data_IF_568170553361
#
_entry.id   IF_568170553361
#
_cell.length_a   1.000
_cell.length_b   1.000
_cell.length_c   1.000
_cell.angle_alpha   90.00
_cell.angle_beta   90.00
_cell.angle_gamma   90.00
#
_symmetry.space_group_name_H-M   'P 1'
#
loop_
_entity.id
_entity.type
_entity.pdbx_description
1 polymer ?
#
# COMPACT_ATOMS: atom_id res chain seq x y z
N UNK A 1 -10.37 11.99 14.62
CA UNK A 1 -9.46 12.67 14.78
C UNK A 1 -8.96 12.66 13.55
N UNK A 2 -8.03 13.64 12.68
CA UNK A 2 -6.94 13.04 11.67
C UNK A 2 -5.67 13.69 11.98
N UNK A 3 -4.53 13.31 11.11
CA UNK A 3 -2.85 14.14 11.87
C UNK A 3 -2.91 15.12 10.34
N UNK A 4 -2.34 16.14 11.01
CA UNK A 4 -1.82 17.22 10.65
C UNK A 4 -0.18 16.80 10.53
N UNK A 5 0.02 17.26 8.61
CA UNK A 5 1.17 16.57 7.92
C UNK A 5 1.99 18.63 7.91
N UNK A 6 3.14 18.10 7.96
CA UNK A 6 4.56 19.08 8.32
C UNK A 6 3.62 20.67 7.17
N UNK A 7 3.14 20.38 5.80
CA UNK A 7 2.57 20.89 5.15
C UNK A 7 1.37 21.60 5.16
N UNK A 8 0.76 21.23 6.53
CA UNK A 8 -0.31 21.36 7.04
C UNK A 8 -1.64 20.92 6.38
N UNK A 9 -1.52 19.56 5.89
CA UNK A 9 -2.83 18.87 5.31
C UNK A 9 -3.24 18.07 6.39
N UNK A 10 -4.52 17.62 6.62
CA UNK A 10 -5.16 16.91 7.66
C UNK A 10 -5.54 15.87 6.92
N UNK A 11 -4.73 14.83 7.37
CA UNK A 11 -4.91 12.75 7.04
C UNK A 11 -6.30 12.33 7.63
N UNK A 12 -7.22 12.13 7.26
CA UNK A 12 -8.40 11.12 7.29
C UNK A 12 -7.62 9.63 8.67
N UNK A 13 -7.92 9.68 9.76
CA UNK A 13 -7.35 8.58 10.19
C UNK A 13 -8.48 7.54 10.50
N UNK A 14 -8.30 6.07 10.30
CA UNK A 14 -9.69 5.05 10.34
C UNK A 14 -9.19 4.33 11.72
N UNK A 15 -10.05 3.66 12.44
CA UNK A 15 -8.86 3.12 13.76
C UNK A 15 -10.37 2.00 13.76
N UNK A 16 -9.51 0.55 14.25
CA UNK A 16 -10.36 -0.81 15.03
C UNK A 16 -9.91 -1.22 15.83
N UNK A 17 -10.19 -0.59 17.04
CA UNK A 17 -9.09 -1.09 17.72
C UNK A 17 -9.78 -2.30 18.67
N UNK A 18 -9.15 -3.25 19.98
CA UNK A 18 -9.73 -4.00 20.59
C UNK A 18 -9.15 -3.30 21.81
N UNK A 19 -9.60 -4.06 22.99
CA UNK A 19 -9.13 -4.05 24.28
C UNK A 19 -8.20 -5.11 24.85
N UNK A 20 -7.04 -4.26 24.90
CA UNK A 20 -5.77 -5.33 25.18
C UNK A 20 -4.95 -5.81 23.90
N UNK A 21 -5.04 -5.01 22.75
CA UNK A 21 -4.28 -5.78 21.93
C UNK A 21 -2.93 -6.89 21.74
N UNK A 22 -3.11 -7.94 21.05
CA UNK A 22 -1.81 -8.29 21.26
C UNK A 22 -0.79 -7.92 20.25
N UNK A 23 -1.22 -7.10 19.15
CA UNK A 23 -0.09 -6.09 18.21
C UNK A 23 -1.24 -5.20 17.50
N UNK A 24 -0.59 -4.47 16.93
CA UNK A 24 -1.12 -3.47 16.48
C UNK A 24 -0.85 -3.26 14.78
N UNK A 25 -1.39 -3.06 14.05
CA UNK A 25 -1.37 -2.82 12.59
C UNK A 25 -1.51 -1.48 12.29
N UNK A 26 -0.34 -0.80 11.43
CA UNK A 26 -0.63 0.53 10.56
C UNK A 26 -0.95 -0.33 9.08
N UNK A 27 -2.09 0.18 8.93
CA UNK A 27 -2.68 -0.17 6.98
C UNK A 27 -2.28 0.62 6.45
N UNK A 28 -1.73 0.68 5.12
CA UNK A 28 -1.87 1.73 3.87
C UNK A 28 -2.38 0.45 2.77
N UNK A 29 -3.00 1.95 2.64
CA UNK A 29 -4.12 1.52 1.06
C UNK A 29 -3.60 1.98 -0.39
N UNK A 30 -4.44 1.44 -1.68
CA UNK A 30 -3.50 1.68 -2.77
C UNK A 30 -4.06 2.77 -3.31
N UNK A 31 -3.27 2.82 -4.85
CA UNK A 31 -3.62 3.70 -5.53
C UNK A 31 -5.30 4.09 -5.92
N UNK A 32 -5.67 5.36 -5.69
CA UNK A 32 -7.21 5.78 -5.57
C UNK A 32 -8.50 4.91 -4.88
N UNK A 33 -7.88 4.57 -3.80
CA UNK A 33 -8.57 4.32 -2.93
C UNK A 33 -8.36 4.54 -1.54
N UNK A 34 -9.12 4.25 -0.41
CA UNK A 34 -8.93 5.09 1.15
C UNK A 34 -9.01 3.97 2.06
N UNK A 35 -8.58 4.20 3.25
CA UNK A 35 -8.29 3.46 4.24
C UNK A 35 -9.78 2.63 4.82
N UNK A 36 -10.77 3.60 4.50
CA UNK A 36 -12.57 2.77 5.00
C UNK A 36 -12.91 1.24 3.95
N UNK A 37 -12.44 1.35 3.09
CA UNK A 37 -12.13 0.06 2.28
C UNK A 37 -12.28 -1.04 3.13
N UNK A 38 -11.30 -1.44 3.88
CA UNK A 38 -10.96 -2.75 4.72
C UNK A 38 -11.72 -2.88 5.64
N UNK A 39 -13.05 -2.42 5.81
CA UNK A 39 -13.80 -2.28 6.61
C UNK A 39 -14.78 -3.53 5.76
N UNK A 40 -15.24 -3.18 4.49
CA UNK A 40 -16.09 -3.97 3.58
C UNK A 40 -15.54 -5.44 3.32
N UNK A 41 -14.13 -5.26 3.38
CA UNK A 41 -13.58 -7.10 3.22
C UNK A 41 -13.37 -7.75 4.19
N UNK A 42 -13.94 -6.76 5.09
CA UNK A 42 -14.38 -7.30 6.82
C UNK A 42 -12.53 -7.61 7.42
N UNK A 43 -11.30 -7.33 6.67
CA UNK A 43 -9.93 -7.14 6.88
C UNK A 43 -10.09 -6.89 8.68
N UNK A 44 -10.06 -5.80 8.91
CA UNK A 44 -9.96 -5.30 10.10
C UNK A 44 -10.93 -5.88 11.11
N UNK A 45 -12.26 -6.29 10.82
CA UNK A 45 -12.85 -7.41 11.66
C UNK A 45 -12.34 -8.42 12.44
N UNK A 46 -11.46 -9.37 10.89
CA UNK A 46 -10.99 -10.43 11.08
C UNK A 46 -9.89 -9.88 12.05
N UNK A 47 -9.01 -9.17 11.78
CA UNK A 47 -7.84 -8.92 12.16
C UNK A 47 -8.77 -8.64 14.41
N UNK A 48 -9.18 -7.52 14.52
CA UNK A 48 -9.97 -7.57 15.55
C UNK A 48 -10.38 -9.30 16.25
N UNK A 49 -11.13 -9.99 15.81
CA UNK A 49 -10.84 -11.30 16.27
C UNK A 49 -9.73 -12.26 16.67
N UNK A 50 -9.36 -11.90 15.99
CA UNK A 50 -7.33 -12.59 16.36
C UNK A 50 -6.90 -11.87 17.73
N UNK A 51 -7.48 -10.37 18.28
CA UNK A 51 -6.86 -9.48 19.01
C UNK A 51 -5.90 -8.44 18.54
N UNK A 52 -5.90 -8.25 17.62
CA UNK A 52 -5.02 -7.36 16.86
C UNK A 52 -6.08 -5.80 16.56
N UNK A 53 -5.47 -5.13 16.94
CA UNK A 53 -5.83 -3.83 16.31
C UNK A 53 -5.58 -3.09 15.35
N UNK A 54 -6.48 -2.47 14.32
CA UNK A 54 -5.90 -1.97 13.16
C UNK A 54 -5.82 -0.33 13.13
N UNK A 55 -4.90 0.11 12.54
CA UNK A 55 -5.39 1.62 12.20
C UNK A 55 -4.96 2.24 11.46
N UNK A 56 -5.09 3.12 10.67
CA UNK A 56 -5.56 3.54 9.17
C UNK A 56 -5.77 4.52 8.49
N UNK A 57 -4.77 5.59 7.55
CA UNK A 57 -5.33 6.34 7.42
C UNK A 57 -5.20 6.91 5.72
N UNK A 58 -6.35 7.75 5.68
CA UNK A 58 -6.07 8.17 3.73
C UNK A 58 -5.36 9.17 3.52
N UNK A 59 -4.23 8.68 2.63
CA UNK A 59 -3.23 9.22 1.67
C UNK A 59 -3.81 10.59 1.40
N UNK A 60 -2.39 11.67 1.49
CA UNK A 60 -3.21 12.59 0.55
C UNK A 60 -3.77 12.97 -0.68
N UNK A 61 -4.56 13.84 -0.66
CA UNK A 61 -5.22 13.91 -1.97
C UNK A 61 -6.33 12.27 -2.17
N UNK A 62 -6.66 11.74 -1.23
CA UNK A 62 -7.22 10.31 -1.54
C UNK A 62 -8.50 10.52 -0.04
N UNK A 63 -9.42 9.17 -0.75
CA UNK A 63 -10.34 9.85 0.52
C UNK A 63 -10.98 10.95 1.16
N UNK A 64 -10.67 10.77 2.34
CA UNK A 64 -11.54 12.34 3.29
C UNK A 64 -10.44 13.31 3.47
N UNK A 65 -9.13 13.07 3.36
CA UNK A 65 -7.81 13.39 3.07
C UNK A 65 -7.43 14.79 2.51
N UNK A 66 -6.74 15.78 3.01
CA UNK A 66 -6.74 17.03 2.19
C UNK A 66 -5.88 16.56 1.20
N UNK A 67 -5.50 17.82 -0.09
CA UNK A 67 -4.33 17.79 -0.69
C UNK A 67 -4.92 17.55 -2.44
N UNK A 68 -4.55 17.62 -3.20
CA UNK A 68 -4.96 17.70 -4.61
C UNK A 68 -5.24 15.93 -5.18
N UNK A 69 -6.14 15.90 -5.02
CA UNK A 69 -7.03 14.32 -5.77
C UNK A 69 -6.11 13.82 -7.40
N UNK A 70 -5.01 12.84 -7.10
CA UNK A 70 -4.94 12.24 -8.32
C UNK A 70 -3.66 13.00 -8.33
N UNK A 71 -2.86 13.37 -7.62
CA UNK A 71 -1.69 14.56 -7.82
C UNK A 71 -0.79 14.01 -6.11
N UNK A 72 0.68 14.44 -6.48
CA UNK A 72 1.56 14.55 -5.44
C UNK A 72 2.49 15.71 -5.76
N UNK A 73 3.35 16.26 -5.75
CA UNK A 73 4.63 16.80 -5.70
C UNK A 73 5.97 15.99 -5.34
N UNK A 74 6.16 15.40 -4.65
CA UNK A 74 6.95 14.38 -5.07
C UNK A 74 6.91 13.08 -4.04
N UNK A 75 7.15 11.82 -3.75
CA UNK A 75 7.27 11.12 -3.73
C UNK A 75 7.70 11.02 -1.94
N UNK A 76 8.59 11.49 -1.93
CA UNK A 76 8.68 11.50 -0.22
C UNK A 76 7.92 12.54 0.61
N UNK A 77 6.84 12.72 0.36
CA UNK A 77 6.04 13.45 1.45
C UNK A 77 4.87 12.16 1.52
N UNK A 78 4.46 11.40 0.89
CA UNK A 78 4.38 10.12 1.25
C UNK A 78 4.59 9.17 2.29
N UNK A 79 5.89 9.23 2.31
CA UNK A 79 7.24 8.24 3.14
C UNK A 79 6.87 9.15 4.03
N UNK A 80 7.24 10.72 4.36
CA UNK A 80 7.14 11.78 5.21
C UNK A 80 5.98 11.98 6.18
N UNK A 81 4.38 11.63 5.41
CA UNK A 81 3.42 11.33 5.94
C UNK A 81 3.49 10.00 7.37
N UNK A 82 3.92 8.54 6.27
CA UNK A 82 4.43 7.63 6.94
C UNK A 82 4.88 7.84 8.43
N UNK A 83 5.88 8.55 7.93
CA UNK A 83 6.86 8.28 9.44
C UNK A 83 6.38 9.28 10.37
N UNK A 84 5.85 9.87 10.37
CA UNK A 84 4.89 11.07 11.55
C UNK A 84 3.98 10.08 11.87
N UNK A 85 3.21 9.58 11.24
CA UNK A 85 2.05 8.47 11.44
C UNK A 85 2.51 7.57 12.37
N UNK A 86 3.58 6.70 11.81
CA UNK A 86 4.57 6.12 12.59
C UNK A 86 4.70 6.10 13.72
N UNK A 87 5.10 7.35 13.92
CA UNK A 87 5.47 7.44 15.34
C UNK A 87 4.92 7.84 16.15
N UNK A 88 3.87 8.67 15.73
CA UNK A 88 2.54 9.02 16.53
C UNK A 88 1.63 7.71 16.97
N UNK A 89 2.10 6.48 15.87
CA UNK A 89 0.89 5.83 16.48
C UNK A 89 1.65 4.41 17.33
N UNK A 90 3.24 4.16 17.47
CA UNK A 90 3.97 3.30 17.94
C UNK A 90 3.34 3.02 19.15
N UNK A 91 3.12 1.56 19.06
CA UNK A 91 2.74 1.25 20.54
C UNK A 91 3.93 0.53 21.49
N UNK A 92 4.28 1.24 23.08
CA UNK A 92 5.66 1.02 23.66
C UNK A 92 5.74 -0.42 23.80
N UNK A 93 4.77 -1.27 24.24
CA UNK A 93 5.27 -2.93 24.72
C UNK A 93 4.86 -3.97 24.04
N UNK A 94 3.75 -3.60 22.49
CA UNK A 94 3.70 -4.70 21.80
C UNK A 94 3.70 -4.42 20.39
N UNK A 95 3.92 -5.68 19.22
CA UNK A 95 4.24 -5.80 18.49
C UNK A 95 3.29 -4.87 17.59
N UNK A 96 4.24 -3.77 16.71
CA UNK A 96 4.23 -3.05 15.37
C UNK A 96 4.01 -3.37 14.29
N UNK A 97 3.11 -3.97 13.34
CA UNK A 97 3.06 -4.41 12.02
C UNK A 97 2.34 -3.32 10.88
N UNK A 98 3.76 -3.15 9.86
CA UNK A 98 3.10 -2.65 8.87
C UNK A 98 2.51 -3.70 7.64
N UNK A 99 1.10 -3.06 7.26
CA UNK A 99 0.57 -3.79 6.44
C UNK A 99 0.26 -3.05 5.08
N UNK A 100 0.85 -3.82 3.97
CA UNK A 100 0.08 -2.26 3.21
C UNK A 100 0.13 -2.98 1.27
N UNK A 101 -0.57 -2.00 0.82
CA UNK A 101 -1.60 -2.92 -0.58
C UNK A 101 -0.90 -2.12 -1.71
N UNK A 102 -0.50 -2.72 -2.62
CA UNK A 102 -0.07 -1.82 -4.07
C UNK A 102 0.44 -0.93 -3.98
N UNK A 103 0.15 0.49 -4.10
CA UNK A 103 1.01 1.97 -4.03
C UNK A 103 1.22 1.97 -2.66
N UNK A 104 0.66 1.44 -1.40
CA UNK A 104 1.22 1.49 0.08
C UNK A 104 2.44 0.43 -0.15
N UNK A 105 2.33 -0.79 -0.36
CA UNK A 105 3.65 -1.53 -0.53
C UNK A 105 4.73 -0.09 -1.22
N UNK A 106 4.57 0.05 -1.95
CA UNK A 106 5.70 1.14 -3.12
C UNK A 106 6.08 2.13 -1.72
N UNK A 107 5.34 2.90 -0.99
CA UNK A 107 5.53 3.30 0.29
C UNK A 107 6.80 2.85 1.58
N UNK A 108 5.61 1.89 1.95
CA UNK A 108 6.04 1.15 2.66
C UNK A 108 7.88 0.48 2.58
N UNK A 109 8.26 -0.36 1.12
CA UNK A 109 9.47 -0.35 0.57
C UNK A 109 10.37 1.11 1.06
N UNK A 110 9.50 1.93 0.20
CA UNK A 110 11.25 3.41 0.07
C UNK A 110 10.81 3.47 1.75
N UNK A 111 9.81 3.76 2.01
CA UNK A 111 10.25 3.96 4.07
C UNK A 111 11.13 3.10 4.45
N UNK A 112 10.93 1.79 4.20
CA UNK A 112 11.78 1.05 5.38
C UNK A 112 13.63 1.38 4.66
N UNK A 113 13.59 1.42 3.09
CA UNK A 113 14.51 1.90 2.82
C UNK A 113 15.26 2.92 3.58
N UNK A 114 15.00 3.82 3.02
CA UNK A 114 15.14 5.33 3.76
C UNK A 114 14.78 5.71 5.09
N UNK A 115 14.57 4.84 6.01
CA UNK A 115 14.21 4.54 7.72
C UNK A 115 14.82 3.35 8.09
N UNK A 116 15.82 3.74 8.60
CA UNK A 116 16.64 2.22 9.45
C UNK A 116 16.06 2.48 10.70
N UNK A 117 15.68 3.48 11.31
CA UNK A 117 15.39 3.28 12.71
C UNK A 117 13.27 2.96 12.89
N UNK A 118 12.58 2.65 11.94
CA UNK A 118 11.66 2.95 11.74
C UNK A 118 10.84 2.01 13.35
N UNK A 119 9.54 1.92 13.50
CA UNK A 119 9.23 1.38 14.46
C UNK A 119 8.56 -0.03 14.30
N UNK A 120 8.65 -0.57 13.67
CA UNK A 120 7.75 -1.65 13.09
C UNK A 120 9.11 -3.16 12.87
N UNK A 121 8.37 -3.86 13.75
CA UNK A 121 8.74 -5.07 14.14
C UNK A 121 8.63 -6.45 12.85
N UNK A 122 7.33 -6.08 11.95
CA UNK A 122 7.39 -6.88 10.67
C UNK A 122 6.77 -6.52 9.56
N UNK A 123 6.63 -6.36 8.23
CA UNK A 123 5.92 -5.83 7.53
C UNK A 123 5.13 -7.04 6.68
N UNK A 124 4.16 -6.66 5.90
CA UNK A 124 3.26 -7.53 5.17
C UNK A 124 2.87 -6.74 3.60
N UNK A 125 3.03 -7.30 2.60
CA UNK A 125 2.84 -6.83 1.19
C UNK A 125 1.88 -7.50 0.71
N UNK A 126 0.85 -6.66 0.36
CA UNK A 126 -0.33 -7.42 -0.70
C UNK A 126 -0.13 -6.87 -2.11
N UNK A 127 0.35 -7.57 -3.15
CA UNK A 127 0.39 -7.13 -4.27
C UNK A 127 0.98 -5.71 -4.64
N UNK A 128 2.36 -5.40 -4.06
CA UNK A 128 2.96 -4.25 -3.73
C UNK A 128 3.62 -4.10 -5.20
N UNK A 129 3.30 -2.52 -5.18
CA UNK A 129 3.44 -2.11 -6.79
C UNK A 129 5.19 -0.94 -6.82
N UNK A 130 5.99 -2.76 -6.78
CA UNK A 130 7.45 -2.39 -6.44
C UNK A 130 8.17 -2.32 -7.60
N UNK A 131 7.57 -2.86 -8.85
CA UNK A 131 8.31 -3.25 -10.23
C UNK A 131 7.65 -2.06 -11.29
N UNK A 132 8.36 -1.33 -11.48
CA UNK A 132 8.18 -0.59 -12.86
C UNK A 132 7.69 -1.21 -14.19
N UNK A 133 6.48 -0.72 -15.01
CA UNK A 133 6.07 -1.23 -16.23
C UNK A 133 7.09 -1.07 -16.90
N UNK A 134 7.44 -2.30 -17.36
CA UNK A 134 8.32 -1.99 -18.91
C UNK A 134 7.65 -2.03 -20.26
N UNK A 135 6.76 -2.24 -20.35
CA UNK A 135 5.83 -2.03 -21.45
C UNK A 135 5.61 -0.65 -21.67
N UNK A 136 5.69 0.37 -21.24
CA UNK A 136 6.19 1.38 -21.37
C UNK A 136 7.08 1.94 -22.53
N UNK A 137 6.67 2.87 -23.46
CA UNK A 137 7.73 3.10 -24.38
C UNK A 137 8.61 3.64 -24.14
N UNK A 138 10.29 3.43 -24.74
CA UNK A 138 11.12 4.27 -24.36
C UNK A 138 10.84 5.63 -24.63
N UNK A 139 10.67 6.31 -25.53
CA UNK A 139 10.07 7.70 -26.03
C UNK A 139 9.18 8.39 -24.71
N UNK A 140 8.31 8.00 -24.16
CA UNK A 140 7.52 8.12 -23.27
C UNK A 140 8.40 8.47 -21.59
N UNK A 141 9.05 7.55 -21.58
CA UNK A 141 10.09 7.39 -20.03
C UNK A 141 10.90 8.71 -20.42
N UNK A 142 11.22 8.92 -21.90
CA UNK A 142 12.67 9.88 -21.87
C UNK A 142 11.93 11.31 -21.75
N UNK A 143 10.31 11.52 -22.07
CA UNK A 143 9.79 12.56 -22.44
C UNK A 143 9.05 13.15 -20.99
N UNK A 144 8.93 12.01 -19.91
CA UNK A 144 8.51 12.12 -18.82
C UNK A 144 8.31 13.26 -17.72
N UNK A 145 9.84 13.29 -17.70
CA UNK A 145 10.22 14.00 -16.73
C UNK A 145 10.24 15.86 -16.68
N UNK A 146 10.32 16.11 -18.52
CA UNK A 146 9.94 16.90 -18.95
C UNK A 146 8.75 17.25 -19.16
N UNK A 147 7.41 16.27 -19.01
CA UNK A 147 6.02 16.74 -18.92
C UNK A 147 5.71 16.50 -17.74
N UNK A 148 6.30 15.81 -16.83
CA UNK A 148 6.09 16.08 -15.38
C UNK A 148 6.25 17.72 -14.64
N UNK A 149 7.48 18.20 -14.94
CA UNK A 149 7.99 19.73 -14.95
C UNK A 149 7.07 20.54 -15.25
N UNK A 150 6.77 20.60 -16.30
CA UNK A 150 6.23 21.79 -17.16
C UNK A 150 4.47 21.62 -17.12
N UNK A 151 3.85 20.69 -17.17
CA UNK A 151 2.69 20.11 -16.51
C UNK A 151 2.38 19.25 -15.59
N UNK A 152 2.77 19.59 -14.28
CA UNK A 152 2.64 18.47 -13.32
C UNK A 152 1.20 17.94 -13.23
N UNK A 153 -0.17 18.63 -13.38
CA UNK A 153 -0.63 18.54 -13.35
C UNK A 153 -1.95 17.83 -14.16
N UNK A 154 -1.26 17.27 -15.66
CA UNK A 154 -2.11 16.89 -16.66
C UNK A 154 -2.22 15.80 -16.61
N UNK A 155 -3.42 14.99 -16.74
CA UNK A 155 -4.05 13.70 -16.43
C UNK A 155 -3.12 12.71 -17.64
N UNK A 156 -2.64 11.86 -17.15
CA UNK A 156 -1.72 10.99 -17.83
C UNK A 156 -1.89 9.69 -17.93
N UNK A 157 -2.00 8.75 -16.90
CA UNK A 157 -2.75 7.30 -17.30
C UNK A 157 -3.75 7.28 -16.21
N UNK A 158 -4.59 6.10 -16.68
CA UNK A 158 -5.75 6.04 -16.20
C UNK A 158 -5.68 4.61 -15.40
N UNK A 159 -5.72 4.60 -13.93
CA UNK A 159 -6.01 2.74 -13.85
C UNK A 159 -7.01 1.94 -14.15
N UNK A 160 -6.56 0.67 -14.33
CA UNK A 160 -7.83 -0.31 -14.82
C UNK A 160 -8.41 -1.19 -13.71
N UNK A 161 -8.83 -0.17 -13.33
CA UNK A 161 -10.21 -0.40 -12.15
C UNK A 161 -11.13 -1.78 -12.69
N UNK A 162 -11.07 -2.47 -13.26
CA UNK A 162 -12.12 -3.21 -14.25
C UNK A 162 -11.33 -4.69 -13.13
N UNK A 163 -10.20 -4.85 -13.20
CA UNK A 163 -9.26 -5.90 -12.71
C UNK A 163 -8.80 -5.46 -11.52
N UNK A 164 -9.54 -5.06 -10.66
CA UNK A 164 -8.80 -5.21 -9.46
C UNK A 164 -9.45 -6.15 -8.58
N UNK A 165 -10.36 -6.81 -8.94
CA UNK A 165 -10.82 -8.04 -7.89
C UNK A 165 -11.44 -8.70 -9.28
N UNK A 166 -11.47 -10.35 -9.22
CA UNK A 166 -12.69 -11.15 -10.09
C UNK A 166 -13.99 -11.05 -9.44
N UNK A 167 -14.45 -10.63 -8.24
CA UNK A 167 -15.94 -10.53 -7.89
C UNK A 167 -16.47 -9.35 -8.23
N UNK A 168 -17.66 -9.52 -9.45
CA UNK A 168 -18.14 -8.11 -9.77
C UNK A 168 -18.84 -7.44 -8.76
N UNK A 169 -19.38 -8.04 -7.69
CA UNK A 169 -20.06 -7.00 -6.46
C UNK A 169 -18.67 -6.19 -5.74
N UNK A 170 -17.80 -6.35 -6.02
CA UNK A 170 -16.37 -5.46 -5.51
C UNK A 170 -16.36 -4.72 -6.54
N UNK A 171 -16.25 -4.88 -7.90
CA UNK A 171 -16.32 -3.94 -8.61
C UNK A 171 -17.50 -2.86 -9.06
N UNK A 172 -18.38 -3.22 -8.53
CA UNK A 172 -19.46 -2.66 -9.17
C UNK A 172 -19.84 -1.70 -7.53
N UNK A 173 -18.81 -2.06 -6.63
CA UNK A 173 -19.02 -1.18 -5.06
C UNK A 173 -17.95 -0.28 -5.42
N UNK A 174 -16.74 -0.35 -5.77
CA UNK A 174 -15.69 0.25 -6.20
C UNK A 174 -15.81 1.44 -7.56
N UNK A 175 -16.79 1.12 -8.51
CA UNK A 175 -17.13 2.20 -9.32
C UNK A 175 -18.22 3.12 -8.68
N UNK A 176 -19.42 2.71 -7.63
CA UNK A 176 -20.21 3.67 -7.13
C UNK A 176 -19.60 4.40 -5.74
N UNK A 177 -18.42 3.97 -5.55
CA UNK A 177 -17.92 4.59 -4.13
C UNK A 177 -17.25 5.83 -4.84
N UNK A 178 -18.14 7.51 -3.86
CA UNK A 178 -17.66 8.68 -4.37
C UNK A 178 -16.53 8.74 -3.85
N UNK A 179 -15.43 7.91 -2.70
CA UNK A 179 -14.72 8.37 -2.13
C UNK A 179 -13.02 8.07 -2.76
N UNK A 180 -13.42 6.73 -3.96
CA UNK A 180 -12.76 6.64 -5.22
C UNK A 180 -12.30 7.19 -5.70
N UNK A 181 -11.26 7.54 -6.16
CA UNK A 181 -10.22 8.43 -7.64
C UNK A 181 -10.80 7.47 -8.72
N UNK A 182 -11.56 7.82 -9.74
CA UNK A 182 -11.89 7.34 -10.80
C UNK A 182 -11.45 8.00 -12.09
N UNK A 183 -10.63 8.93 -11.83
CA UNK A 183 -9.61 10.12 -12.76
C UNK A 183 -8.15 9.39 -13.05
N UNK A 184 -7.80 10.33 -13.88
CA UNK A 184 -6.76 9.65 -14.39
C UNK A 184 -5.52 10.26 -13.43
N UNK A 185 -4.19 8.99 -13.24
CA UNK A 185 -3.44 9.71 -12.81
C UNK A 185 -2.91 11.17 -13.69
N UNK A 186 -2.59 12.37 -12.84
CA UNK A 186 -1.55 13.37 -13.38
C UNK A 186 -0.07 12.88 -13.15
N UNK A 187 0.52 13.82 -14.19
CA UNK A 187 2.18 13.14 -14.82
C UNK A 187 2.87 13.56 -13.57
N UNK A 188 2.55 14.40 -13.18
CA UNK A 188 3.63 14.39 -11.91
C UNK A 188 3.65 13.08 -10.90
N UNK A 189 2.47 12.71 -10.31
CA UNK A 189 2.28 11.40 -9.50
C UNK A 189 2.56 10.65 -10.27
N UNK A 190 2.79 10.10 -11.66
CA UNK A 190 2.63 8.95 -12.37
C UNK A 190 4.46 9.12 -12.58
N UNK A 191 5.08 10.34 -12.58
CA UNK A 191 6.66 10.10 -13.06
C UNK A 191 7.23 9.72 -11.46
N UNK A 192 6.78 10.19 -10.50
CA UNK A 192 7.29 10.34 -8.76
C UNK A 192 7.07 8.72 -8.48
N UNK A 193 5.74 8.14 -8.80
CA UNK A 193 5.81 7.02 -8.54
C UNK A 193 6.63 5.49 -9.45
N UNK A 194 6.89 6.25 -10.60
CA UNK A 194 8.04 5.34 -11.76
C UNK A 194 8.99 5.10 -11.16
N UNK A 195 10.09 6.53 -10.83
CA UNK A 195 11.30 6.40 -9.98
C UNK A 195 11.14 5.99 -8.78
N UNK A 196 10.35 6.14 -7.75
CA UNK A 196 10.42 5.20 -6.96
C UNK A 196 10.20 3.90 -7.10
N UNK A 197 9.81 3.38 -8.18
CA UNK A 197 9.62 2.14 -8.25
C UNK A 197 11.06 1.47 -8.10
N UNK A 198 11.78 2.13 -9.44
CA UNK A 198 13.16 2.21 -9.94
C UNK A 198 14.23 2.26 -8.61
N UNK A 199 13.96 3.26 -7.69
CA UNK A 199 15.08 3.57 -6.82
C UNK A 199 14.89 1.88 -5.87
N UNK A 200 13.63 1.62 -5.30
CA UNK A 200 13.54 0.61 -4.15
C UNK A 200 14.17 -0.68 -5.34
N UNK A 201 13.61 -0.63 -6.38
CA UNK A 201 14.38 -2.09 -7.07
C UNK A 201 16.07 -2.16 -7.08
N UNK A 202 16.39 -1.38 -6.89
CA UNK A 202 18.03 -1.44 -6.40
C UNK A 202 18.41 -1.54 -4.97
N UNK A 203 17.65 -1.55 -4.02
CA UNK A 203 17.57 -0.79 -2.58
C UNK A 203 17.10 -1.93 -1.28
N UNK A 204 16.53 -3.40 -2.21
CA UNK A 204 15.62 -4.36 -1.27
C UNK A 204 16.49 -4.81 -0.30
N UNK A 205 17.91 -4.74 -0.11
CA UNK A 205 18.79 -5.63 0.46
C UNK A 205 18.96 -4.54 1.70
N UNK A 206 18.17 -3.50 1.93
CA UNK A 206 18.06 -2.18 2.80
C UNK A 206 16.75 -2.83 4.11
N UNK A 207 16.11 -3.88 3.52
CA UNK A 207 15.26 -4.40 4.31
C UNK A 207 15.55 -5.35 5.47
N UNK A 208 15.66 -5.34 6.47
CA UNK A 208 16.00 -6.78 7.05
C UNK A 208 15.21 -7.25 8.02
N UNK A 209 13.96 -6.56 8.54
CA UNK A 209 12.84 -7.09 9.60
C UNK A 209 11.93 -8.43 8.98
N UNK A 210 11.34 -9.10 9.35
CA UNK A 210 10.92 -9.89 8.89
C UNK A 210 9.54 -9.64 7.81
N UNK A 211 9.75 -10.52 7.14
CA UNK A 211 8.34 -9.90 5.32
C UNK A 211 7.72 -11.12 5.22
N UNK A 212 6.31 -10.73 5.14
CA UNK A 212 5.28 -11.46 4.08
C UNK A 212 4.87 -10.70 2.93
N UNK A 213 5.01 -11.40 1.97
CA UNK A 213 4.54 -10.46 0.64
C UNK A 213 3.72 -11.73 0.24
N UNK A 214 2.63 -11.34 -0.36
CA UNK A 214 1.60 -11.88 -1.11
C UNK A 214 1.14 -11.34 -2.35
N UNK A 215 0.50 -11.95 -3.13
CA UNK A 215 -0.10 -11.59 -4.76
C UNK A 215 -0.86 -12.60 -5.21
N UNK A 216 -1.77 -11.85 -5.92
CA UNK A 216 -2.93 -13.04 -6.63
C UNK A 216 -2.04 -13.42 -8.58
N UNK A 217 -2.24 -14.54 -8.48
CA UNK A 217 -1.31 -14.97 -9.75
C UNK A 217 -1.95 -14.44 -11.24
N UNK A 218 -3.33 -13.60 -10.73
CA UNK A 218 -3.87 -13.27 -11.92
C UNK A 218 -3.89 -11.90 -11.67
N UNK A 219 -3.22 -11.28 -11.21
CA UNK A 219 -3.02 -9.97 -11.05
C UNK A 219 -2.85 -9.43 -12.68
N UNK A 220 -3.67 -8.18 -13.09
CA UNK A 220 -3.56 -7.55 -14.13
C UNK A 220 -3.26 -5.99 -13.82
N UNK A 221 -2.96 -5.70 -13.01
CA UNK A 221 -2.37 -4.39 -12.24
C UNK A 221 -0.94 -4.01 -12.23
N UNK A 222 -0.74 -4.83 -10.78
CA UNK A 222 0.95 -4.93 -10.86
C UNK A 222 1.42 -6.57 -10.93
N UNK A 223 2.67 -6.44 -11.76
CA UNK A 223 3.13 -7.87 -11.82
C UNK A 223 3.84 -8.47 -10.84
N UNK A 224 3.09 -9.65 -10.86
CA UNK A 224 3.52 -10.82 -9.62
C UNK A 224 4.92 -10.85 -9.44
N UNK A 225 6.08 -10.78 -10.29
CA UNK A 225 7.40 -10.67 -10.50
C UNK A 225 8.11 -9.99 -10.02
N UNK A 226 7.38 -8.44 -9.65
CA UNK A 226 8.05 -7.57 -8.33
C UNK A 226 7.81 -8.26 -6.86
N UNK A 227 6.80 -8.82 -6.81
CA UNK A 227 6.86 -9.46 -5.21
C UNK A 227 7.38 -11.08 -4.63
N UNK A 228 7.99 -11.42 -6.17
CA UNK A 228 9.48 -12.19 -6.26
C UNK A 228 10.86 -11.59 -6.07
N UNK A 229 10.63 -10.09 -6.32
CA UNK A 229 11.75 -9.47 -6.58
C UNK A 229 12.28 -8.53 -5.21
N UNK A 230 11.21 -8.49 -4.55
CA UNK A 230 11.05 -7.79 -3.14
C UNK A 230 11.65 -8.87 -2.47
N UNK A 231 10.41 -10.43 -2.48
CA UNK A 231 11.07 -11.07 -1.64
C UNK A 231 12.36 -11.67 -1.43
N UNK A 232 12.96 -11.82 -2.92
CA UNK A 232 14.70 -12.35 -3.18
C UNK A 232 15.73 -11.32 -2.64
N UNK A 233 15.37 -9.77 -3.03
CA UNK A 233 16.13 -8.80 -2.70
C UNK A 233 16.35 -8.02 -1.41
N UNK A 234 15.50 -8.79 -0.45
CA UNK A 234 15.50 -8.46 0.96
C UNK A 234 16.59 -9.09 1.73
N UNK A 235 17.34 -8.61 2.64
CA UNK A 235 18.70 -8.88 3.20
C UNK A 235 17.78 -10.05 4.70
N UNK A 236 16.44 -9.88 4.91
CA UNK A 236 15.53 -10.33 6.17
C UNK A 236 15.96 -11.86 6.13
N UNK A 237 16.23 -12.65 7.41
CA UNK A 237 16.42 -13.97 7.53
C UNK A 237 14.82 -14.88 7.53
N UNK A 238 13.99 -13.66 7.72
CA UNK A 238 12.76 -14.50 8.58
C UNK A 238 11.74 -13.70 6.92
N UNK A 239 11.63 -14.49 6.17
CA UNK A 239 10.73 -14.02 4.72
C UNK A 239 9.76 -14.71 4.34
N UNK A 240 8.79 -14.74 3.81
CA UNK A 240 7.59 -15.71 3.01
C UNK A 240 7.29 -14.87 2.00
N UNK A 241 7.13 -15.73 1.36
CA UNK A 241 5.94 -15.70 -0.01
C UNK A 241 5.15 -16.01 -0.72
N UNK A 242 3.73 -15.87 -0.61
CA UNK A 242 2.64 -16.50 -1.12
C UNK A 242 1.83 -15.95 -2.10
N UNK A 243 1.91 -16.88 -2.75
CA UNK A 243 1.09 -16.45 -4.48
C UNK A 243 -0.22 -17.27 -4.50
N UNK A 244 -1.58 -16.72 -4.61
CA UNK A 244 -2.82 -17.31 -4.55
C UNK A 244 -3.23 -17.16 -6.26
N UNK A 245 -3.50 -18.91 -6.61
CA UNK A 245 -3.74 -18.71 -7.55
C UNK A 245 -5.53 -18.51 -7.64
N UNK A 246 -5.90 -17.66 -8.98
CA UNK A 246 -6.95 -17.46 -9.61
C UNK A 246 -7.16 -16.18 -8.71
N UNK A 247 -6.82 -15.12 -7.97
CA UNK A 247 -7.35 -14.14 -7.25
C UNK A 247 -6.14 -13.01 -8.18
N UNK A 248 -7.08 -11.97 -8.19
CA UNK A 248 -6.59 -10.75 -9.02
C UNK A 248 -5.88 -9.63 -8.15
N UNK A 249 -5.83 -8.33 -7.97
CA UNK A 249 -5.05 -7.60 -7.36
C UNK A 249 -5.44 -7.14 -6.36
N UNK A 250 -6.55 -7.19 -6.24
CA UNK A 250 -7.18 -6.78 -4.09
C UNK A 250 -7.25 -8.25 -3.53
N UNK A 251 -6.64 -8.97 -3.34
CA UNK A 251 -6.83 -10.59 -2.67
C UNK A 251 -7.53 -10.01 -1.64
N UNK A 252 -7.28 -9.21 -0.68
CA UNK A 252 -8.46 -8.78 0.51
C UNK A 252 -9.35 -8.59 -0.08
N UNK A 253 -9.75 -8.56 -1.22
CA UNK A 253 -11.34 -8.14 -1.51
C UNK A 253 -11.99 -9.21 -2.58
N UNK A 254 -11.66 -10.56 -2.68
CA UNK A 254 -11.55 -11.27 -3.92
C UNK A 254 -12.39 -12.35 -3.12
N UNK A 255 -13.52 -13.23 -3.84
CA UNK A 255 -14.07 -14.16 -3.02
C UNK A 255 -13.69 -14.72 -1.75
N UNK A 256 -12.54 -15.52 -2.48
CA UNK A 256 -11.43 -16.28 -1.12
C UNK A 256 -10.85 -15.76 -0.03
N UNK A 257 -11.06 -14.34 0.27
CA UNK A 257 -10.29 -13.52 1.05
C UNK A 257 -10.42 -14.01 2.50
N UNK A 258 -11.30 -15.21 2.65
CA UNK A 258 -10.96 -15.20 3.86
C UNK A 258 -9.66 -16.55 4.07
N UNK A 259 -9.58 -17.26 2.76
CA UNK A 259 -8.06 -17.77 3.07
C UNK A 259 -6.65 -16.84 3.26
N UNK A 260 -6.80 -15.36 2.85
CA UNK A 260 -5.92 -14.78 2.68
C UNK A 260 -5.61 -14.01 3.92
N UNK A 261 -7.05 -13.61 4.87
CA UNK A 261 -6.89 -13.13 5.61
C UNK A 261 -6.56 -14.06 7.07
N UNK A 262 -6.96 -15.32 6.82
CA UNK A 262 -6.29 -16.53 8.18
C UNK A 262 -4.97 -16.83 7.87
N UNK A 263 -4.13 -17.05 6.73
CA UNK A 263 -3.18 -16.77 6.23
C UNK A 263 -2.18 -16.01 6.57
N UNK A 264 -2.77 -14.69 6.33
CA UNK A 264 -2.13 -13.54 7.25
C UNK A 264 -1.77 -13.32 9.08
N UNK A 265 -2.92 -13.91 9.26
CA UNK A 265 -3.56 -13.78 10.83
C UNK A 265 -2.48 -15.35 11.28
N UNK A 266 -2.29 -16.51 10.96
CA UNK A 266 -1.69 -17.06 10.98
C UNK A 266 -0.09 -16.94 11.11
N UNK A 267 0.13 -15.98 9.94
CA UNK A 267 1.53 -15.37 9.91
C UNK A 267 2.38 -14.97 10.90
N UNK A 268 1.14 -14.00 11.06
CA UNK A 268 1.75 -12.84 12.04
C UNK A 268 1.38 -14.12 13.61
N UNK A 269 0.52 -15.11 13.83
CA UNK A 269 0.39 -14.71 14.81
C UNK A 269 1.80 -16.10 15.50
N UNK A 270 2.74 -17.33 14.62
CA UNK A 270 3.68 -17.40 14.60
C UNK A 270 5.17 -16.83 15.15
N UNK A 271 5.09 -15.34 15.37
CA UNK A 271 5.75 -14.51 15.53
C UNK A 271 5.26 -13.63 16.82
N UNK A 272 4.49 -13.91 17.34
CA UNK A 272 3.39 -12.81 18.65
C UNK A 272 4.09 -13.95 19.61
#
# INVERSE_FOLDING_TARGET
>A
MGYITSDNLNLHKNEWLVINPKAIILLLHGLGEYSGRYEYSQLAKSFNRAGISVTSFDFRGGGKSDGLVGHIDRFIQLTEDLAMIAEAEKPEDIPFILLSHSLGGLIATRYLIDHKDHPFDMAIFSAPAVKSDDSMAPILRKIAPIISKLFPKLPAAKLAQDMISKDPEVRSRYQSDPLIYKGKIRARKGYEVMMSMEYVMERFTAIDLPILVMHGVDDKITDPLGSQMLFDGVSSSDKSLKYFDGLYHEIFNEPERVEVIDYTIDWIGERL
#
